data_IF_537823135037
#
_entry.id   IF_537823135037
#
_cell.length_a   1.000
_cell.length_b   1.000
_cell.length_c   1.000
_cell.angle_alpha   90.00
_cell.angle_beta   90.00
_cell.angle_gamma   90.00
#
_symmetry.space_group_name_H-M   'P 1'
#
loop_
_entity.id
_entity.type
_entity.pdbx_description
1 polymer ?
#
# COMPACT_ATOMS: atom_id res chain seq x y z
N UNK A 1 -52.97 15.62 4.39
CA UNK A 1 -52.61 14.00 4.32
C UNK A 1 -51.63 14.21 3.25
N UNK A 2 -52.00 14.48 1.99
CA UNK A 2 -51.05 14.42 0.76
C UNK A 2 -49.44 14.74 1.23
N UNK A 3 -49.36 15.49 1.73
CA UNK A 3 -47.57 15.54 1.89
C UNK A 3 -46.58 14.78 2.93
N UNK A 4 -47.44 14.26 3.78
CA UNK A 4 -47.17 12.91 5.06
C UNK A 4 -46.94 11.82 4.04
N UNK A 5 -47.85 11.20 3.08
CA UNK A 5 -47.67 9.98 2.41
C UNK A 5 -46.55 10.33 1.22
N UNK A 6 -46.61 11.30 0.72
CA UNK A 6 -45.49 11.96 -0.11
C UNK A 6 -43.67 11.75 0.36
N UNK A 7 -44.08 12.49 1.30
CA UNK A 7 -43.08 12.68 2.41
C UNK A 7 -42.35 10.81 3.00
N UNK A 8 -43.12 10.03 3.62
CA UNK A 8 -43.15 8.50 3.59
C UNK A 8 -42.62 8.14 2.54
N UNK A 9 -43.37 7.71 1.61
CA UNK A 9 -42.74 7.51 0.31
C UNK A 9 -41.19 7.54 0.46
N UNK A 10 -41.04 8.80 0.20
CA UNK A 10 -39.18 9.24 0.28
C UNK A 10 -38.04 8.49 0.92
N UNK A 11 -38.68 8.62 2.73
CA UNK A 11 -37.74 8.27 3.44
C UNK A 11 -37.93 6.76 3.63
N UNK A 12 -39.18 5.76 3.00
CA UNK A 12 -38.96 4.53 2.60
C UNK A 12 -38.00 4.08 1.94
N UNK A 13 -38.05 4.86 0.65
CA UNK A 13 -37.29 4.80 -0.81
C UNK A 13 -35.58 4.33 -0.07
N UNK A 14 -35.31 6.13 0.78
CA UNK A 14 -33.82 6.05 1.41
C UNK A 14 -33.41 5.15 2.06
N UNK A 15 -34.38 4.46 2.74
CA UNK A 15 -34.25 3.32 4.19
C UNK A 15 -33.44 2.49 3.47
N UNK A 16 -34.51 1.91 2.54
CA UNK A 16 -34.36 0.59 1.78
C UNK A 16 -32.72 0.94 0.60
N UNK A 17 -32.68 1.92 0.21
CA UNK A 17 -31.19 2.03 -0.13
C UNK A 17 -29.88 2.05 0.67
N UNK A 18 -30.06 2.55 1.66
CA UNK A 18 -29.32 2.78 2.85
C UNK A 18 -28.88 0.90 3.50
N UNK A 19 -30.14 0.80 3.47
CA UNK A 19 -30.11 -0.91 4.07
C UNK A 19 -29.50 -2.03 2.72
N UNK A 20 -29.80 -1.84 1.92
CA UNK A 20 -28.59 -2.12 0.49
C UNK A 20 -27.50 -2.20 0.71
N UNK A 21 -27.38 -0.65 0.66
CA UNK A 21 -25.85 -0.26 0.66
C UNK A 21 -25.01 -1.03 2.04
N UNK A 22 -25.83 -0.76 2.79
CA UNK A 22 -24.75 -1.83 4.16
C UNK A 22 -24.52 -3.26 4.06
N UNK A 23 -25.59 -3.53 3.58
CA UNK A 23 -25.46 -4.95 2.69
C UNK A 23 -24.80 -5.58 1.66
N UNK A 24 -24.44 -4.82 1.09
CA UNK A 24 -23.52 -5.09 -0.29
C UNK A 24 -22.52 -4.62 0.53
N UNK A 25 -21.89 -3.42 1.64
CA UNK A 25 -20.37 -3.06 1.97
C UNK A 25 -20.37 -4.64 2.40
N UNK A 26 -20.88 -4.86 3.13
CA UNK A 26 -21.14 -6.42 4.04
C UNK A 26 -20.61 -7.60 3.13
N UNK A 27 -21.43 -7.79 2.39
CA UNK A 27 -21.02 -9.25 1.03
C UNK A 27 -19.59 -8.49 0.58
N UNK A 28 -19.45 -7.51 0.23
CA UNK A 28 -17.99 -7.27 -0.14
C UNK A 28 -16.88 -7.39 0.38
N UNK A 29 -16.73 -6.59 1.45
CA UNK A 29 -15.85 -6.88 2.78
C UNK A 29 -15.54 -8.34 2.95
N UNK A 30 -16.72 -8.92 2.84
CA UNK A 30 -16.45 -11.02 3.18
C UNK A 30 -16.08 -11.05 2.48
N UNK A 31 -16.31 -11.06 0.83
CA UNK A 31 -16.11 -11.74 -0.17
C UNK A 31 -14.23 -11.52 -0.82
N UNK A 32 -13.72 -9.78 -0.56
CA UNK A 32 -13.02 -9.70 -0.07
C UNK A 32 -11.71 -10.61 1.09
N UNK A 33 -12.24 -10.71 1.90
CA UNK A 33 -11.45 -11.24 2.87
C UNK A 33 -11.36 -13.15 2.39
N UNK A 34 -12.20 -13.68 1.90
CA UNK A 34 -12.55 -15.00 1.68
C UNK A 34 -12.05 -15.06 0.42
N UNK A 35 -11.15 -14.34 -0.65
CA UNK A 35 -10.64 -13.88 -1.57
C UNK A 35 -9.44 -14.28 -1.29
N UNK A 36 -8.86 -13.15 -0.75
CA UNK A 36 -7.85 -12.96 0.07
C UNK A 36 -7.19 -14.14 0.91
N UNK A 37 -7.55 -15.31 1.57
CA UNK A 37 -7.57 -16.14 2.26
C UNK A 37 -7.47 -17.40 1.30
N UNK A 38 -8.05 -17.91 0.52
CA UNK A 38 -7.78 -19.00 -1.03
C UNK A 38 -7.07 -18.61 -1.70
N UNK A 39 -6.89 -17.30 -2.11
CA UNK A 39 -5.33 -17.01 -2.68
C UNK A 39 -4.29 -17.38 -2.27
N UNK A 40 -4.09 -17.03 -1.10
CA UNK A 40 -2.90 -17.29 -0.06
C UNK A 40 -2.98 -18.57 0.27
N UNK A 41 -3.85 -19.33 0.24
CA UNK A 41 -3.84 -20.86 0.44
C UNK A 41 -3.58 -21.61 -0.91
N UNK A 42 -4.32 -21.12 -2.16
CA UNK A 42 -3.56 -21.91 -3.42
C UNK A 42 -2.41 -21.41 -3.71
N UNK A 43 -1.81 -20.33 -3.25
CA UNK A 43 -0.61 -20.13 -3.84
C UNK A 43 0.37 -20.82 -2.50
N UNK A 44 0.12 -21.06 -1.72
CA UNK A 44 1.46 -21.65 -0.70
C UNK A 44 1.07 -23.48 -0.78
N UNK A 45 0.05 -23.73 -1.57
CA UNK A 45 -0.47 -24.82 -1.61
C UNK A 45 0.58 -25.25 -3.14
N UNK A 46 -0.16 -24.23 -3.74
CA UNK A 46 0.68 -24.80 -5.47
C UNK A 46 2.47 -24.46 -5.04
N UNK A 47 2.88 -23.70 -4.37
CA UNK A 47 4.36 -23.25 -4.28
C UNK A 47 5.42 -24.63 -3.44
N UNK A 48 4.03 -25.29 -2.45
CA UNK A 48 4.52 -26.40 -1.82
C UNK A 48 4.78 -27.69 -2.61
N UNK A 49 3.71 -28.07 -3.27
CA UNK A 49 3.76 -29.12 -4.48
C UNK A 49 4.90 -28.89 -5.57
N UNK A 50 5.39 -27.70 -6.11
CA UNK A 50 6.31 -27.17 -6.82
C UNK A 50 7.45 -27.51 -6.66
N UNK A 51 7.46 -27.44 -5.04
CA UNK A 51 9.09 -27.86 -4.59
C UNK A 51 9.30 -28.68 -4.15
N UNK A 52 8.25 -29.40 -3.91
CA UNK A 52 8.16 -31.05 -3.37
C UNK A 52 9.17 -31.89 -4.51
N UNK A 53 8.16 -31.68 -5.81
CA UNK A 53 8.43 -32.43 -7.01
C UNK A 53 10.14 -31.23 -7.99
N UNK A 54 10.33 -31.13 -7.17
CA UNK A 54 11.36 -30.09 -8.10
C UNK A 54 12.61 -31.32 -7.95
N UNK A 55 13.61 -31.10 -9.03
CA UNK A 55 15.09 -31.90 -9.18
C UNK A 55 16.02 -31.25 -7.82
N UNK A 56 16.79 -32.37 -7.14
CA UNK A 56 17.35 -32.16 -6.32
C UNK A 56 18.83 -30.94 -6.75
N UNK A 57 19.19 -30.51 -7.65
CA UNK A 57 20.29 -29.73 -8.65
C UNK A 57 19.33 -28.05 -8.23
N UNK A 58 18.17 -28.56 -7.91
CA UNK A 58 17.60 -26.95 -7.52
C UNK A 58 17.71 -26.90 -6.22
N UNK A 59 17.98 -27.58 -5.59
CA UNK A 59 18.07 -27.57 -3.69
C UNK A 59 19.97 -27.59 -3.69
N UNK A 60 20.27 -27.87 -4.23
CA UNK A 60 21.90 -27.95 -4.79
C UNK A 60 22.52 -26.15 -4.88
N UNK A 61 21.45 -25.56 -6.04
CA UNK A 61 22.26 -24.07 -6.53
C UNK A 61 21.53 -22.89 -5.75
N UNK A 62 20.05 -23.36 -5.04
CA UNK A 62 19.31 -21.93 -4.44
C UNK A 62 19.67 -22.40 -2.65
N UNK A 63 19.68 -21.48 -2.24
CA UNK A 63 20.30 -21.27 -0.62
C UNK A 63 19.07 -21.86 -0.05
N UNK A 64 18.92 -22.55 1.02
CA UNK A 64 17.90 -22.75 2.12
C UNK A 64 16.98 -22.12 2.40
N UNK A 65 18.05 -20.67 2.36
CA UNK A 65 17.09 -19.77 3.75
C UNK A 65 16.38 -18.83 2.56
N UNK A 66 16.62 -18.71 1.34
CA UNK A 66 15.96 -17.79 -0.07
C UNK A 66 14.30 -18.57 -0.27
N UNK A 67 14.68 -19.64 -0.20
CA UNK A 67 13.04 -20.90 0.04
C UNK A 67 12.05 -20.60 1.22
N UNK A 68 13.33 -20.45 2.39
CA UNK A 68 12.48 -20.54 3.76
C UNK A 68 11.94 -19.36 3.73
N UNK A 69 12.49 -18.20 2.82
CA UNK A 69 12.07 -16.91 3.37
C UNK A 69 11.05 -16.04 2.01
N UNK A 70 10.61 -17.39 1.03
CA UNK A 70 9.18 -17.36 0.34
C UNK A 70 8.51 -17.84 0.59
N UNK A 71 8.12 -18.85 1.93
CA UNK A 71 7.48 -19.53 2.36
C UNK A 71 6.97 -18.95 3.77
N UNK A 72 7.99 -18.23 4.27
CA UNK A 72 7.73 -17.54 5.20
C UNK A 72 7.44 -16.14 4.90
N UNK A 73 7.97 -15.16 4.57
CA UNK A 73 7.90 -13.40 4.27
C UNK A 73 7.06 -13.17 3.17
N UNK A 74 7.19 -13.62 2.39
CA UNK A 74 6.72 -13.66 0.81
C UNK A 74 5.02 -13.81 1.26
N UNK A 75 4.92 -15.43 1.62
CA UNK A 75 3.60 -15.97 1.72
C UNK A 75 2.69 -15.39 2.67
N UNK A 76 3.43 -14.57 4.05
CA UNK A 76 3.35 -13.28 5.09
C UNK A 76 2.34 -11.94 4.25
N UNK A 77 3.04 -12.17 3.33
CA UNK A 77 3.23 -10.54 2.62
C UNK A 77 1.56 -10.30 1.88
N UNK A 78 1.42 -12.01 1.56
CA UNK A 78 0.27 -12.52 0.74
C UNK A 78 -0.92 -12.23 1.42
N UNK A 79 -0.60 -13.00 2.51
CA UNK A 79 -1.81 -13.57 3.24
C UNK A 79 -2.42 -11.98 4.14
N UNK A 80 -1.20 -11.07 4.35
CA UNK A 80 -1.55 -10.22 5.52
C UNK A 80 -2.00 -8.71 4.92
N UNK A 81 -0.98 -8.52 4.02
CA UNK A 81 -0.98 -6.79 3.22
C UNK A 81 -1.46 -6.96 1.95
N UNK A 82 -1.91 -7.73 0.94
CA UNK A 82 -2.18 -7.90 -0.19
C UNK A 82 -3.93 -7.67 -0.30
N UNK A 83 -4.87 -8.45 0.43
CA UNK A 83 -5.84 -8.47 0.70
C UNK A 83 -6.79 -7.30 0.99
N UNK A 84 -6.12 -6.56 2.25
CA UNK A 84 -6.73 -5.46 2.29
C UNK A 84 -5.94 -4.12 1.81
N UNK A 85 -5.34 -4.19 0.76
CA UNK A 85 -4.29 -3.25 -0.37
C UNK A 85 -5.25 -3.27 -1.24
N UNK A 86 -5.62 -4.65 -1.57
CA UNK A 86 -6.50 -4.58 -2.72
C UNK A 86 -8.27 -3.64 -2.22
N UNK A 87 -8.44 -4.31 -1.18
CA UNK A 87 -10.04 -3.72 -0.82
C UNK A 87 -9.65 -1.95 -1.31
N UNK A 88 -8.69 -1.83 -0.28
CA UNK A 88 -8.90 -0.01 -0.56
C UNK A 88 -8.68 0.48 -1.78
N UNK A 89 -7.41 -0.51 -2.58
CA UNK A 89 -7.44 0.46 -4.32
C UNK A 89 -8.47 0.07 -5.03
N UNK A 90 -9.53 -0.96 -4.33
CA UNK A 90 -10.60 -1.29 -5.43
C UNK A 90 -12.05 -0.36 -4.91
N UNK A 91 -12.27 -0.16 -3.86
CA UNK A 91 -13.09 0.61 -3.04
C UNK A 91 -12.84 2.48 -3.44
N UNK A 92 -11.42 2.40 -3.32
CA UNK A 92 -11.03 4.32 -4.03
C UNK A 92 -10.87 4.26 -5.73
N UNK A 93 -10.59 3.64 -5.76
CA UNK A 93 -11.39 4.03 -7.65
C UNK A 93 -12.43 3.95 -7.73
N UNK A 94 -13.50 3.02 -7.03
CA UNK A 94 -14.88 3.06 -7.84
C UNK A 94 -15.69 4.62 -7.41
N UNK A 95 -14.69 4.93 -5.55
CA UNK A 95 -15.28 6.38 -4.91
C UNK A 95 -14.89 7.64 -6.20
N UNK A 96 -14.05 7.39 -6.52
CA UNK A 96 -13.15 8.32 -7.43
C UNK A 96 -14.02 8.60 -9.17
N UNK A 97 -14.21 7.39 -9.82
CA UNK A 97 -14.86 7.38 -10.78
C UNK A 97 -16.76 7.64 -10.72
N UNK A 98 -17.01 6.84 -9.44
CA UNK A 98 -18.76 7.22 -8.84
C UNK A 98 -18.61 8.85 -8.70
N UNK A 99 -17.56 9.66 -8.18
CA UNK A 99 -17.53 11.31 -7.92
C UNK A 99 -17.42 12.16 -9.18
N UNK A 100 -16.50 11.53 -10.08
CA UNK A 100 -16.44 11.68 -11.55
C UNK A 100 -17.82 11.80 -12.40
N UNK A 101 -18.43 10.87 -12.04
CA UNK A 101 -19.83 9.98 -12.78
C UNK A 101 -20.85 11.09 -12.12
N UNK A 102 -21.00 11.35 -11.02
CA UNK A 102 -22.04 12.30 -10.52
C UNK A 102 -21.62 13.99 -10.53
N UNK A 103 -20.21 14.27 -10.88
CA UNK A 103 -20.11 15.77 -11.42
C UNK A 103 -20.30 15.97 -13.32
N UNK A 104 -19.68 15.18 -13.62
CA UNK A 104 -20.76 14.88 -14.76
C UNK A 104 -22.00 14.90 -15.10
N UNK A 105 -22.93 14.14 -14.67
CA UNK A 105 -23.92 14.16 -14.53
C UNK A 105 -24.81 15.94 -14.40
N UNK A 106 -24.31 15.87 -13.01
CA UNK A 106 -24.08 17.32 -12.93
C UNK A 106 -24.12 18.69 -13.45
N UNK A 107 -22.94 18.52 -14.11
CA UNK A 107 -22.47 19.78 -14.82
C UNK A 107 -21.56 19.30 -16.34
N UNK A 108 -22.34 18.96 -17.46
CA UNK A 108 -21.68 18.26 -18.62
C UNK A 108 -20.41 18.91 -19.35
N UNK A 109 -20.05 20.11 -19.32
CA UNK A 109 -19.50 20.92 -19.49
C UNK A 109 -18.14 20.40 -18.36
N UNK A 110 -17.80 20.04 -17.25
CA UNK A 110 -16.84 19.46 -16.55
C UNK A 110 -16.18 18.79 -17.28
N UNK A 111 -16.57 17.87 -18.32
CA UNK A 111 -16.01 16.48 -18.87
C UNK A 111 -14.62 17.07 -19.73
N UNK A 112 -15.10 18.40 -20.40
CA UNK A 112 -13.60 19.60 -20.96
C UNK A 112 -12.36 19.69 -20.30
N UNK A 113 -12.96 20.15 -18.81
CA UNK A 113 -12.40 20.73 -18.17
C UNK A 113 -11.33 19.40 -17.20
N UNK A 114 -12.02 18.06 -17.54
CA UNK A 114 -11.26 16.90 -16.88
C UNK A 114 -10.14 16.43 -18.21
N UNK A 115 -10.46 16.45 -18.96
CA UNK A 115 -9.56 16.01 -20.17
C UNK A 115 -8.36 16.52 -19.31
N UNK A 116 -7.80 17.84 -19.55
CA UNK A 116 -6.36 18.50 -19.27
C UNK A 116 -5.93 18.42 -17.71
N UNK A 117 -7.10 18.13 -16.84
CA UNK A 117 -6.81 17.51 -15.51
C UNK A 117 -6.28 16.15 -15.37
N UNK A 118 -6.86 15.42 -16.09
CA UNK A 118 -6.57 13.79 -16.24
C UNK A 118 -5.05 13.29 -16.64
N UNK A 119 -5.03 14.15 -17.70
CA UNK A 119 -3.70 14.50 -18.04
C UNK A 119 -2.01 15.03 -17.72
N UNK A 120 -2.43 15.86 -16.71
CA UNK A 120 -1.95 16.43 -15.45
C UNK A 120 -1.51 15.43 -14.28
N UNK A 121 -2.69 14.89 -14.05
CA UNK A 121 -2.50 13.55 -12.57
C UNK A 121 -1.98 12.88 -13.36
N UNK A 122 -2.36 12.14 -14.34
CA UNK A 122 -1.50 11.10 -15.40
C UNK A 122 0.31 11.43 -14.70
N UNK A 123 0.39 12.44 -15.17
CA UNK A 123 1.98 12.96 -15.63
C UNK A 123 2.45 12.89 -13.89
N UNK A 124 1.67 13.47 -13.21
CA UNK A 124 2.31 13.79 -11.64
C UNK A 124 2.34 12.20 -11.15
N UNK A 125 1.73 11.49 -11.69
CA UNK A 125 1.76 10.00 -10.78
C UNK A 125 2.51 9.31 -11.13
N UNK A 126 2.48 9.39 -13.14
CA UNK A 126 4.04 8.26 -13.29
C UNK A 126 5.23 9.06 -12.65
N UNK A 127 5.19 10.64 -12.95
CA UNK A 127 6.65 11.07 -11.88
C UNK A 127 6.95 10.34 -10.42
N UNK A 128 6.20 10.67 -9.44
CA UNK A 128 6.07 9.74 -8.47
C UNK A 128 6.07 8.54 -8.60
N UNK A 129 5.45 7.54 -9.47
CA UNK A 129 5.17 6.31 -9.02
C UNK A 129 6.89 5.81 -8.99
N UNK A 130 7.82 6.19 -9.86
CA UNK A 130 9.38 6.07 -10.45
C UNK A 130 9.95 6.62 -8.76
N UNK A 131 10.18 7.87 -8.40
CA UNK A 131 10.82 8.07 -7.41
C UNK A 131 10.30 7.64 -6.18
N UNK A 132 9.16 7.08 -5.96
CA UNK A 132 8.59 6.72 -4.27
C UNK A 132 9.08 5.17 -4.34
N UNK A 133 9.12 4.46 -5.73
CA UNK A 133 10.19 2.71 -5.86
C UNK A 133 11.19 3.15 -5.83
N UNK A 134 11.77 3.95 -6.10
CA UNK A 134 13.72 4.14 -6.02
C UNK A 134 13.95 4.58 -4.56
N UNK A 135 12.88 5.63 -4.07
CA UNK A 135 13.17 5.79 -2.92
C UNK A 135 13.15 4.96 -1.41
N UNK A 136 11.72 4.07 -1.90
CA UNK A 136 11.33 2.94 -1.20
C UNK A 136 12.82 1.36 -0.97
N UNK A 137 13.22 1.40 -2.50
CA UNK A 137 13.93 0.50 -2.48
C UNK A 137 15.54 1.16 -1.75
N UNK A 138 15.64 2.50 -1.93
CA UNK A 138 16.97 2.99 -0.82
C UNK A 138 16.21 3.09 0.60
N UNK A 139 15.36 3.28 1.19
CA UNK A 139 14.87 2.87 2.54
C UNK A 139 15.17 1.74 2.78
N UNK A 140 14.66 0.61 2.15
CA UNK A 140 14.63 -0.87 2.88
C UNK A 140 16.09 -1.34 2.51
N UNK A 141 16.75 -0.63 1.70
CA UNK A 141 18.56 -1.16 1.28
C UNK A 141 19.22 -0.39 2.57
N UNK A 142 18.81 0.74 3.40
CA UNK A 142 19.26 1.34 4.56
C UNK A 142 19.45 1.11 5.82
N UNK A 143 18.34 0.15 5.84
CA UNK A 143 17.59 -0.42 6.92
C UNK A 143 18.38 -1.70 7.37
N UNK A 144 18.84 -2.66 6.42
CA UNK A 144 19.43 -3.68 6.75
C UNK A 144 20.55 -3.28 7.29
N UNK A 145 21.72 -2.56 6.93
CA UNK A 145 22.94 -2.74 7.68
C UNK A 145 22.95 -2.45 9.25
N UNK A 146 21.85 -1.44 9.13
CA UNK A 146 21.59 -0.79 10.73
C UNK A 146 21.19 -2.26 11.54
N UNK A 147 20.29 -2.98 11.15
CA UNK A 147 19.81 -4.02 11.84
C UNK A 147 20.72 -4.82 12.20
N UNK A 148 21.85 -5.27 10.94
CA UNK A 148 23.13 -6.04 11.17
C UNK A 148 24.07 -5.48 12.62
N UNK A 149 24.21 -4.25 11.94
CA UNK A 149 25.03 -3.62 13.13
C UNK A 149 24.60 -3.69 14.27
N UNK A 150 23.39 -3.68 14.64
CA UNK A 150 22.60 -3.92 15.80
C UNK A 150 23.03 -5.04 16.45
N UNK A 151 22.60 -6.18 15.52
CA UNK A 151 22.59 -7.32 15.92
C UNK A 151 24.23 -8.01 16.09
N UNK A 152 25.31 -7.30 15.48
CA UNK A 152 26.47 -7.52 15.77
C UNK A 152 27.34 -6.69 17.03
N UNK A 153 26.73 -6.10 17.42
CA UNK A 153 27.15 -4.79 18.83
C UNK A 153 26.26 -5.42 19.83
N UNK A 154 25.15 -6.32 19.86
CA UNK A 154 24.58 -7.33 20.67
C UNK A 154 25.07 -8.25 21.27
N UNK A 155 25.93 -8.99 20.39
CA UNK A 155 26.44 -10.93 19.74
C UNK A 155 28.11 -9.88 20.92
N UNK A 156 28.37 -9.24 20.36
CA UNK A 156 29.76 -8.51 20.43
C UNK A 156 30.14 -7.95 21.65
N UNK A 157 28.97 -7.58 22.22
CA UNK A 157 29.09 -6.26 23.71
C UNK A 157 30.13 -6.13 24.36
N UNK A 158 30.55 -8.06 24.98
CA UNK A 158 31.38 -8.07 25.75
C UNK A 158 33.01 -7.50 25.36
N UNK A 159 33.08 -8.04 23.99
CA UNK A 159 34.41 -7.93 23.41
C UNK A 159 35.21 -6.31 23.11
N UNK A 160 33.45 -6.24 22.74
CA UNK A 160 33.89 -3.89 22.32
C UNK A 160 33.85 -3.42 23.98
N UNK A 161 33.54 -3.90 24.85
CA UNK A 161 33.47 -3.20 26.09
C UNK A 161 35.10 -3.55 26.60
N UNK A 162 35.55 -4.98 26.43
CA UNK A 162 36.59 -5.37 26.88
C UNK A 162 37.65 -4.27 26.48
N UNK A 163 37.97 -4.03 24.74
CA UNK A 163 38.57 -3.22 24.12
C UNK A 163 38.39 -1.48 23.97
N UNK A 164 37.76 -1.20 24.92
CA UNK A 164 37.40 0.25 25.15
C UNK A 164 36.77 1.18 23.85
N UNK A 165 36.12 0.01 22.60
CA UNK A 165 36.05 0.53 20.84
C UNK A 165 34.64 1.21 21.46
N UNK A 166 33.64 1.65 22.18
CA UNK A 166 32.42 1.82 22.14
C UNK A 166 32.29 2.96 21.79
N UNK A 167 33.08 4.04 21.39
CA UNK A 167 32.62 5.52 20.50
C UNK A 167 32.84 5.07 19.37
N UNK A 168 33.41 4.14 18.85
CA UNK A 168 33.37 3.77 17.74
C UNK A 168 32.96 3.19 16.92
N UNK A 169 31.79 2.30 17.51
CA UNK A 169 30.89 1.46 16.72
C UNK A 169 29.72 2.80 17.20
N UNK A 170 29.54 3.41 18.58
CA UNK A 170 28.79 4.27 18.40
C UNK A 170 28.54 5.69 17.18
N UNK A 171 29.48 6.17 16.76
CA UNK A 171 29.66 6.75 15.40
C UNK A 171 29.24 6.26 14.45
N UNK A 172 29.27 4.58 13.86
CA UNK A 172 29.17 3.92 13.33
C UNK A 172 27.45 3.91 13.33
N UNK A 173 26.87 3.75 14.24
CA UNK A 173 25.43 3.75 14.76
C UNK A 173 24.94 4.64 14.07
N UNK A 174 25.04 5.76 14.59
CA UNK A 174 24.98 7.61 14.56
C UNK A 174 24.84 7.69 12.79
N UNK A 175 26.44 7.30 11.50
CA UNK A 175 26.32 7.45 10.81
C UNK A 175 24.92 6.72 9.82
N UNK A 176 25.43 5.32 10.19
CA UNK A 176 23.82 4.49 9.39
C UNK A 176 22.70 4.65 10.26
N UNK A 177 22.52 5.15 11.10
CA UNK A 177 20.72 6.01 11.31
C UNK A 177 20.73 7.32 10.94
N UNK A 178 21.54 7.61 10.68
CA UNK A 178 21.71 9.51 10.09
C UNK A 178 21.05 9.44 8.27
N UNK A 179 21.80 8.26 7.89
CA UNK A 179 21.83 7.84 6.65
C UNK A 179 20.17 6.67 6.35
N UNK A 180 20.04 5.96 7.28
CA UNK A 180 18.32 5.88 7.35
C UNK A 180 17.49 6.94 7.41
N UNK A 181 17.53 7.63 8.24
CA UNK A 181 16.85 8.78 8.61
C UNK A 181 16.59 9.90 7.75
N UNK A 182 17.39 10.00 6.39
CA UNK A 182 17.76 10.81 5.48
C UNK A 182 16.60 10.08 4.11
N UNK A 183 17.05 8.85 4.25
CA UNK A 183 15.95 8.16 3.28
C UNK A 183 14.69 7.57 3.33
N UNK A 184 14.24 7.57 4.97
CA UNK A 184 13.26 7.91 5.31
C UNK A 184 12.23 9.29 5.07
N UNK A 185 13.45 10.44 5.26
CA UNK A 185 12.80 11.66 5.21
C UNK A 185 12.37 11.71 3.66
N UNK A 186 13.70 11.65 2.80
CA UNK A 186 12.82 11.57 1.31
C UNK A 186 11.72 10.95 0.73
N UNK A 187 11.86 9.45 1.35
CA UNK A 187 10.21 8.87 1.04
C UNK A 187 9.15 9.76 1.23
N UNK A 188 9.26 10.40 3.04
CA UNK A 188 7.43 10.99 3.82
C UNK A 188 7.74 12.31 2.62
N UNK A 189 8.75 13.22 2.62
CA UNK A 189 8.71 14.13 1.35
C UNK A 189 8.37 13.75 -0.02
N UNK A 190 8.54 13.06 -0.44
CA UNK A 190 8.20 12.70 -2.04
C UNK A 190 6.44 12.25 -1.76
N UNK A 191 5.80 11.18 -0.49
CA UNK A 191 4.78 11.50 -0.08
C UNK A 191 3.51 12.44 -0.03
N UNK A 192 4.40 13.45 0.60
CA UNK A 192 3.68 14.97 0.75
C UNK A 192 3.88 15.71 -0.10
N UNK A 193 4.74 15.31 -1.19
CA UNK A 193 5.01 16.18 -2.72
C UNK A 193 3.44 15.76 -3.42
N UNK A 194 3.43 14.39 -3.16
CA UNK A 194 2.14 13.58 -4.15
C UNK A 194 1.11 14.58 -3.77
N UNK A 195 0.51 14.09 -2.35
CA UNK A 195 -0.60 14.84 -1.78
C UNK A 195 -1.30 15.85 -1.65
N UNK A 196 -0.34 16.89 -1.85
CA UNK A 196 -0.08 18.44 -2.21
C UNK A 196 -0.73 18.67 -3.43
N UNK A 197 -0.21 18.08 -4.57
CA UNK A 197 -0.70 18.08 -6.01
C UNK A 197 -1.50 17.68 -6.03
N UNK A 198 -2.44 16.46 -5.74
CA UNK A 198 -3.47 15.70 -5.40
C UNK A 198 -4.68 17.30 -5.02
N UNK A 199 -4.36 17.58 -3.80
CA UNK A 199 -5.14 18.31 -3.41
C UNK A 199 -5.11 19.15 -4.04
N UNK A 200 -4.56 20.25 -4.59
CA UNK A 200 -4.65 21.16 -5.88
C UNK A 200 -5.22 20.77 -6.89
N UNK A 201 -4.85 19.46 -7.24
CA UNK A 201 -5.73 19.13 -8.62
C UNK A 201 -7.29 18.82 -8.23
N UNK A 202 -7.87 18.33 -6.80
CA UNK A 202 -9.17 18.23 -6.13
C UNK A 202 -10.05 19.93 -5.96
N UNK A 203 -8.89 20.78 -5.84
CA UNK A 203 -9.69 22.31 -5.79
C UNK A 203 -10.24 23.02 -7.33
N UNK A 204 -8.79 22.28 -7.96
CA UNK A 204 -10.00 22.57 -9.71
C UNK A 204 -10.71 22.43 -9.56
N UNK A 205 -10.90 21.08 -9.39
CA UNK A 205 -12.21 20.22 -10.16
C UNK A 205 -13.32 21.28 -8.91
N UNK A 206 -13.47 21.05 -7.82
CA UNK A 206 -14.47 21.49 -7.31
C UNK A 206 -14.60 23.19 -7.79
N UNK A 207 -13.65 24.10 -8.12
CA UNK A 207 -13.88 25.62 -8.78
C UNK A 207 -15.03 25.45 -10.27
N UNK A 208 -14.69 24.22 -10.52
CA UNK A 208 -15.38 24.22 -12.13
C UNK A 208 -16.38 22.86 -12.63
N UNK A 209 -16.59 21.96 -11.02
CA UNK A 209 -18.00 21.28 -10.94
C UNK A 209 -18.80 22.38 -10.93
#
# INVERSE_FOLDING_TARGET
>A
NSGKADQTYYVAGFSILCGAGIFLCLVTSLTVEWMGLTAAKNLHHNLLNKIILGPIRFFDTTPLGLILNRFSADTNIIDQHIPPTLESLTRSTLLCLSAIGMISYATPVFLVALVPLGVAFYFIQKYFRVASKDLQELDDSTQLPLLCHFSETAEGLTTIRAFRHETRFKQRMLELTDTNNIAYLFLSAANRWLEVRTDYLGACIVLTA
#
